data_IF_332182189169
#
_entry.id   IF_332182189169
#
_cell.length_a   1.000
_cell.length_b   1.000
_cell.length_c   1.000
_cell.angle_alpha   90.00
_cell.angle_beta   90.00
_cell.angle_gamma   90.00
#
_symmetry.space_group_name_H-M   'P 1'
#
loop_
_entity.id
_entity.type
_entity.pdbx_description
1 polymer ?
#
# COMPACT_ATOMS: atom_id res chain seq x y z
N UNK A 1 10.83 -3.05 -28.93
CA UNK A 1 9.44 -3.84 -27.62
C UNK A 1 10.03 -4.62 -27.21
N UNK A 2 10.99 -5.65 -27.84
CA UNK A 2 11.38 -6.72 -26.70
C UNK A 2 12.38 -6.43 -25.33
N UNK A 3 12.95 -5.43 -25.18
CA UNK A 3 14.37 -4.61 -24.55
C UNK A 3 13.16 -4.53 -23.58
N UNK A 4 12.16 -3.55 -23.64
CA UNK A 4 11.40 -2.86 -22.50
C UNK A 4 10.58 -4.19 -21.56
N UNK A 5 10.15 -5.35 -22.04
CA UNK A 5 9.66 -6.41 -21.28
C UNK A 5 10.90 -7.00 -20.31
N UNK A 6 11.64 -7.26 -20.91
CA UNK A 6 12.89 -8.00 -20.35
C UNK A 6 13.50 -7.19 -19.12
N UNK A 7 13.16 -5.55 -19.24
CA UNK A 7 13.43 -4.66 -18.18
C UNK A 7 12.64 -4.45 -17.03
N UNK A 8 11.06 -4.66 -17.40
CA UNK A 8 10.15 -4.60 -16.50
C UNK A 8 10.32 -5.50 -15.70
N UNK A 9 10.49 -6.89 -16.45
CA UNK A 9 10.77 -8.13 -15.66
C UNK A 9 12.18 -7.96 -14.51
N UNK A 10 12.97 -7.37 -14.84
CA UNK A 10 13.62 -7.44 -14.04
C UNK A 10 13.98 -6.45 -12.93
N UNK A 11 13.25 -4.74 -13.64
CA UNK A 11 12.52 -4.38 -12.05
C UNK A 11 11.20 -5.19 -11.34
N UNK A 12 10.45 -5.33 -11.70
CA UNK A 12 9.86 -6.44 -11.05
C UNK A 12 10.78 -7.07 -10.10
N UNK A 13 11.65 -8.01 -10.52
CA UNK A 13 12.55 -8.84 -9.47
C UNK A 13 13.53 -8.06 -8.29
N UNK A 14 14.00 -6.48 -8.82
CA UNK A 14 14.30 -6.16 -7.64
C UNK A 14 13.52 -5.16 -6.75
N UNK A 15 12.27 -4.63 -7.17
CA UNK A 15 11.20 -4.51 -6.01
C UNK A 15 10.75 -4.93 -5.28
N UNK A 16 10.78 -6.43 -6.00
CA UNK A 16 10.23 -8.00 -4.94
C UNK A 16 11.49 -7.91 -3.68
N UNK A 17 12.73 -8.16 -4.52
CA UNK A 17 13.60 -8.24 -3.53
C UNK A 17 13.92 -7.46 -2.82
N UNK A 18 13.43 -5.90 -2.98
CA UNK A 18 13.80 -4.77 -1.87
C UNK A 18 12.85 -4.75 -1.33
N UNK A 19 11.71 -5.19 -1.48
CA UNK A 19 10.56 -5.24 -0.34
C UNK A 19 10.49 -6.17 0.68
N UNK A 20 10.92 -7.35 0.14
CA UNK A 20 11.23 -8.76 0.84
C UNK A 20 12.46 -8.53 2.09
N UNK A 21 13.55 -7.66 1.57
CA UNK A 21 14.76 -7.45 2.31
C UNK A 21 13.98 -5.89 3.50
N UNK A 22 13.35 -4.87 2.90
CA UNK A 22 12.75 -3.75 4.04
C UNK A 22 11.63 -4.66 4.72
N UNK A 23 10.87 -5.34 4.13
CA UNK A 23 10.21 -6.15 5.38
C UNK A 23 10.83 -7.17 6.04
N UNK A 24 11.94 -7.96 5.51
CA UNK A 24 12.71 -8.26 7.05
C UNK A 24 13.43 -7.31 7.71
N UNK A 25 13.80 -6.38 7.26
CA UNK A 25 14.24 -5.56 8.33
C UNK A 25 13.06 -4.47 9.08
N UNK A 26 12.03 -4.38 8.91
CA UNK A 26 10.69 -4.56 9.19
C UNK A 26 10.15 -5.51 10.74
N UNK A 27 10.45 -6.66 10.00
CA UNK A 27 9.59 -7.71 10.50
C UNK A 27 10.91 -8.62 10.47
N UNK A 28 11.10 -9.07 12.01
CA UNK A 28 11.31 -9.60 13.07
C UNK A 28 9.74 -9.50 13.77
N UNK A 29 9.25 -10.09 13.18
CA UNK A 29 7.43 -10.92 13.00
C UNK A 29 6.65 -10.07 13.16
N UNK A 30 5.30 -10.47 12.62
CA UNK A 30 4.56 -9.42 12.72
C UNK A 30 4.11 -9.62 14.03
N UNK A 31 3.17 -8.72 14.12
CA UNK A 31 2.57 -7.77 15.21
C UNK A 31 1.42 -9.14 15.87
N UNK A 32 1.09 -9.53 14.90
CA UNK A 32 -0.28 -10.77 15.30
C UNK A 32 -0.05 -12.27 15.23
N UNK A 33 1.27 -12.58 15.54
CA UNK A 33 1.56 -13.56 16.23
C UNK A 33 1.64 -13.15 17.41
N UNK A 34 2.05 -11.92 18.14
CA UNK A 34 3.08 -11.69 19.33
C UNK A 34 1.54 -11.44 20.28
N UNK A 35 0.71 -10.99 19.48
CA UNK A 35 -0.48 -11.08 20.53
C UNK A 35 -1.67 -11.93 21.20
N UNK A 36 -1.53 -13.14 20.35
CA UNK A 36 -1.82 -14.45 20.70
C UNK A 36 -0.91 -14.55 21.83
N UNK A 37 0.55 -14.81 21.57
CA UNK A 37 1.69 -15.33 21.95
C UNK A 37 1.59 -14.70 24.04
N UNK A 38 1.49 -13.44 23.87
CA UNK A 38 1.64 -12.77 25.16
C UNK A 38 0.35 -12.87 26.15
N UNK A 39 -0.85 -13.01 25.08
CA UNK A 39 -1.89 -13.36 25.51
C UNK A 39 -1.59 -14.94 27.17
N UNK A 40 -0.88 -15.93 26.21
CA UNK A 40 -0.92 -16.82 26.57
C UNK A 40 0.58 -17.12 27.71
N UNK A 41 1.02 -16.02 28.19
CA UNK A 41 2.48 -16.25 28.36
C UNK A 41 2.83 -15.04 29.77
N UNK A 42 1.66 -14.61 30.29
CA UNK A 42 1.63 -13.65 31.43
C UNK A 42 1.96 -14.41 33.01
N UNK A 43 2.38 -14.95 32.66
CA UNK A 43 2.91 -16.39 34.10
C UNK A 43 4.62 -16.37 34.63
N UNK A 44 5.53 -15.89 34.12
CA UNK A 44 6.43 -15.89 34.70
C UNK A 44 7.42 -14.36 34.14
N UNK A 45 7.93 -13.98 35.27
CA UNK A 45 8.25 -12.62 34.97
C UNK A 45 9.82 -12.95 35.80
N UNK A 46 11.06 -12.08 35.09
CA UNK A 46 12.05 -11.23 34.90
C UNK A 46 13.31 -11.83 34.60
N UNK A 47 13.39 -12.90 34.14
CA UNK A 47 14.91 -13.24 32.87
C UNK A 47 14.26 -12.68 30.94
N UNK A 48 12.90 -12.58 31.21
CA UNK A 48 12.36 -12.20 29.51
C UNK A 48 12.40 -10.87 28.86
N UNK A 49 12.74 -9.74 30.14
CA UNK A 49 12.49 -8.48 29.81
C UNK A 49 13.51 -8.11 29.25
N UNK A 50 14.72 -8.29 29.72
CA UNK A 50 16.04 -7.90 28.83
C UNK A 50 16.04 -8.72 27.72
N UNK A 51 15.42 -9.57 27.42
CA UNK A 51 15.39 -10.13 25.89
C UNK A 51 14.75 -9.44 25.22
N UNK A 52 13.68 -9.52 25.40
CA UNK A 52 12.40 -8.23 24.81
C UNK A 52 13.20 -6.57 24.41
N UNK A 53 13.46 -6.12 25.61
CA UNK A 53 14.31 -4.84 25.31
C UNK A 53 15.77 -5.08 24.30
N UNK A 54 16.46 -6.05 24.28
CA UNK A 54 17.25 -6.04 23.48
C UNK A 54 16.73 -6.34 21.86
N UNK A 55 15.87 -7.03 21.52
CA UNK A 55 15.69 -7.45 20.42
C UNK A 55 14.68 -6.31 20.23
N UNK A 56 14.21 -5.52 20.83
CA UNK A 56 13.48 -3.74 20.24
C UNK A 56 14.31 -2.73 19.92
N UNK A 57 15.47 -2.72 20.53
CA UNK A 57 17.09 -2.42 20.00
C UNK A 57 17.64 -2.72 18.94
N UNK A 58 17.93 -3.99 18.50
CA UNK A 58 17.85 -4.41 17.74
C UNK A 58 17.29 -4.36 15.90
N UNK A 59 16.05 -3.94 16.35
CA UNK A 59 14.72 -4.13 15.20
C UNK A 59 14.89 -2.52 14.93
N UNK A 60 15.37 -1.63 15.91
CA UNK A 60 15.16 -0.46 15.70
C UNK A 60 16.32 0.30 14.73
N UNK A 61 17.37 -0.54 15.65
CA UNK A 61 19.34 -0.29 14.56
C UNK A 61 18.49 -1.27 12.92
N UNK A 62 18.06 -2.31 12.62
CA UNK A 62 17.93 -2.26 11.32
C UNK A 62 16.96 -1.60 10.79
N UNK A 63 15.90 -0.96 11.11
CA UNK A 63 15.21 -0.31 10.19
C UNK A 63 15.75 1.47 10.53
N UNK A 64 16.71 1.86 10.83
CA UNK A 64 17.28 3.08 10.87
C UNK A 64 18.34 2.86 10.04
N UNK A 65 18.82 1.40 10.16
CA UNK A 65 20.35 1.21 8.97
C UNK A 65 19.53 1.01 7.49
N UNK A 66 18.63 0.40 7.42
CA UNK A 66 17.39 -0.08 6.09
C UNK A 66 17.37 1.57 5.67
N UNK A 67 16.91 2.73 6.49
CA UNK A 67 16.51 4.11 6.28
C UNK A 67 18.03 5.06 5.61
N UNK A 68 19.46 4.54 6.12
CA UNK A 68 20.29 4.86 5.89
C UNK A 68 20.59 4.86 4.66
N UNK A 69 21.12 3.69 4.39
CA UNK A 69 21.14 2.95 2.87
C UNK A 69 20.26 3.55 1.48
N UNK A 70 18.65 3.13 2.17
CA UNK A 70 17.91 3.96 0.94
C UNK A 70 18.12 5.32 0.67
N UNK A 71 18.32 6.20 1.85
CA UNK A 71 19.06 7.73 1.70
C UNK A 71 20.29 7.71 0.76
N UNK A 72 21.07 6.82 0.43
CA UNK A 72 22.24 7.03 0.37
C UNK A 72 22.16 7.23 -1.09
N UNK A 73 21.11 6.17 -1.70
CA UNK A 73 21.18 6.62 -3.28
C UNK A 73 20.51 7.93 -3.84
N UNK A 74 19.77 8.29 -3.05
CA UNK A 74 18.80 9.49 -3.19
C UNK A 74 17.99 9.90 -3.67
N UNK A 75 17.39 11.10 -4.42
CA UNK A 75 16.62 11.35 -5.69
C UNK A 75 16.38 10.35 -6.57
N UNK A 76 17.37 9.94 -7.47
CA UNK A 76 17.50 9.36 -8.55
C UNK A 76 16.92 7.69 -8.25
N UNK A 77 16.98 6.95 -7.04
CA UNK A 77 16.02 5.62 -6.80
C UNK A 77 14.92 6.44 -7.13
N UNK A 78 14.67 7.18 -5.67
CA UNK A 78 12.69 7.83 -5.83
C UNK A 78 12.25 7.79 -7.66
N UNK A 79 13.07 8.54 -8.13
CA UNK A 79 12.47 9.61 -9.09
C UNK A 79 12.14 8.14 -9.98
N UNK A 80 13.36 7.12 -10.41
CA UNK A 80 13.12 5.51 -10.98
C UNK A 80 11.34 5.20 -10.24
N UNK A 81 11.32 4.84 -9.19
CA UNK A 81 10.51 3.93 -8.65
C UNK A 81 9.40 4.91 -9.14
N UNK A 82 9.24 6.59 -8.38
CA UNK A 82 8.02 6.81 -9.16
C UNK A 82 7.69 6.82 -10.25
N UNK A 83 8.41 7.15 -11.28
CA UNK A 83 8.59 6.66 -12.44
C UNK A 83 7.64 5.52 -13.10
N UNK A 84 7.64 4.08 -12.27
CA UNK A 84 7.47 3.05 -12.94
C UNK A 84 6.30 2.77 -12.16
N UNK A 85 5.72 3.52 -10.91
CA UNK A 85 4.98 3.95 -10.19
C UNK A 85 3.78 4.24 -10.88
N UNK A 86 4.00 5.31 -11.85
CA UNK A 86 3.35 6.10 -13.03
C UNK A 86 3.00 5.22 -14.42
N UNK A 87 4.20 4.69 -14.99
CA UNK A 87 4.27 4.36 -16.17
C UNK A 87 4.32 2.75 -16.65
N UNK A 88 4.31 2.21 -15.50
CA UNK A 88 4.65 0.54 -15.39
C UNK A 88 3.12 -0.28 -15.47
N UNK A 89 3.58 -1.20 -16.09
CA UNK A 89 2.92 -2.14 -16.32
C UNK A 89 2.20 -2.98 -14.73
N UNK A 90 0.68 -3.43 -14.74
CA UNK A 90 0.17 -3.77 -13.21
C UNK A 90 1.47 -4.12 -12.16
N UNK A 91 1.51 -5.27 -12.33
CA UNK A 91 2.63 -5.89 -11.11
C UNK A 91 3.96 -4.66 -11.31
N UNK A 92 4.67 -4.41 -12.36
CA UNK A 92 5.54 -3.41 -12.12
C UNK A 92 5.29 -2.36 -11.31
N UNK A 93 3.68 -1.68 -11.37
CA UNK A 93 3.40 -0.67 -10.84
C UNK A 93 3.55 -1.08 -9.20
N UNK A 94 2.48 -1.70 -8.76
CA UNK A 94 1.76 -2.55 -8.09
C UNK A 94 3.23 -2.73 -6.75
N UNK A 95 4.43 -3.11 -7.17
CA UNK A 95 5.35 -3.15 -6.66
C UNK A 95 6.34 -1.84 -6.49
N UNK A 96 6.40 -0.95 -7.32
CA UNK A 96 6.67 0.34 -7.28
C UNK A 96 5.99 1.22 -6.27
N UNK A 97 4.66 1.26 -5.90
CA UNK A 97 3.94 1.75 -5.23
C UNK A 97 3.86 1.16 -3.50
N UNK A 98 4.24 -0.29 -3.43
CA UNK A 98 4.45 -1.15 -2.25
C UNK A 98 5.91 -0.14 -1.79
N UNK A 99 6.95 -0.23 -2.10
CA UNK A 99 7.84 0.57 -2.14
C UNK A 99 8.19 1.68 -1.75
N UNK A 100 7.48 2.72 -2.51
CA UNK A 100 6.99 4.16 -1.80
C UNK A 100 6.76 4.10 -0.53
N UNK A 101 5.63 3.17 -0.58
CA UNK A 101 5.06 3.18 0.75
C UNK A 101 5.60 2.38 1.91
N UNK A 102 6.44 1.51 1.37
CA UNK A 102 7.74 0.85 2.33
C UNK A 102 8.97 1.91 2.71
N UNK A 103 9.15 2.57 1.46
CA UNK A 103 10.17 3.89 2.57
C UNK A 103 9.25 4.96 2.87
N UNK A 104 8.35 5.28 2.72
CA UNK A 104 7.81 6.17 3.42
C UNK A 104 7.18 5.77 4.96
N UNK A 105 7.10 4.66 5.23
CA UNK A 105 6.99 4.03 6.91
C UNK A 105 8.26 4.02 7.23
N UNK A 106 9.11 3.88 6.45
CA UNK A 106 10.87 3.58 7.23
C UNK A 106 11.55 4.58 7.40
N UNK A 107 10.15 6.20 7.00
CA UNK A 107 11.01 7.37 6.80
C UNK A 107 12.52 7.45 6.27
N UNK A 108 12.55 7.26 5.18
CA UNK A 108 14.03 6.32 4.36
C UNK A 108 14.14 7.62 3.75
N UNK A 109 13.09 8.43 3.37
CA UNK A 109 13.65 9.85 2.72
C UNK A 109 12.36 10.89 3.06
N UNK A 110 12.90 11.90 4.06
CA UNK A 110 12.05 12.49 4.44
C UNK A 110 11.59 13.98 3.91
N UNK A 111 12.17 13.83 2.97
CA UNK A 111 11.40 15.10 1.53
C UNK A 111 10.70 14.22 0.81
N UNK A 112 9.93 13.15 0.78
CA UNK A 112 9.35 12.05 -0.07
C UNK A 112 8.15 12.39 -0.37
N UNK A 113 7.56 13.12 0.32
CA UNK A 113 5.89 13.91 -0.09
C UNK A 113 6.31 14.98 -1.08
N UNK A 114 7.19 15.63 -0.60
CA UNK A 114 7.07 16.74 -1.29
C UNK A 114 8.14 16.41 -2.46
N UNK A 115 8.77 15.61 -2.59
CA UNK A 115 9.43 15.19 -4.20
C UNK A 115 8.45 14.73 -4.96
N UNK A 116 7.25 13.83 -4.50
CA UNK A 116 6.28 13.26 -5.13
C UNK A 116 5.12 14.22 -6.00
N UNK A 117 4.92 15.09 -4.83
CA UNK A 117 3.71 15.87 -5.43
C UNK A 117 4.78 17.17 -6.47
N UNK A 118 5.75 18.09 -5.88
CA UNK A 118 6.49 18.75 -6.70
C UNK A 118 7.28 18.24 -8.52
N UNK A 119 7.19 17.00 -8.53
CA UNK A 119 7.50 16.36 -10.03
C UNK A 119 6.45 15.74 -10.64
N UNK A 120 5.17 16.24 -9.80
CA UNK A 120 3.97 16.16 -10.75
C UNK A 120 3.58 14.83 -10.67
N UNK A 121 3.96 13.61 -9.74
CA UNK A 121 4.00 11.78 -9.57
C UNK A 121 2.58 11.78 -9.29
N UNK A 122 2.13 12.74 -7.93
CA UNK A 122 1.03 12.66 -7.10
C UNK A 122 0.17 13.14 -8.36
N UNK A 123 -0.07 14.01 -8.83
CA UNK A 123 -1.03 14.27 -9.62
C UNK A 123 -1.20 13.02 -10.78
N UNK A 124 -0.61 12.52 -11.26
CA UNK A 124 -0.28 11.71 -12.20
C UNK A 124 -0.69 9.87 -11.39
N UNK A 125 -0.52 10.11 -10.25
CA UNK A 125 -1.19 9.00 -9.59
C UNK A 125 -2.75 9.34 -9.80
N UNK A 126 -3.34 10.10 -9.10
CA UNK A 126 -4.46 10.24 -9.10
C UNK A 126 -5.36 10.38 -10.12
N UNK A 127 -5.36 11.22 -11.02
CA UNK A 127 -5.08 11.15 -12.68
C UNK A 127 -5.84 9.84 -12.73
N UNK A 128 -4.54 8.52 -12.51
CA UNK A 128 -4.88 7.12 -12.97
C UNK A 128 -5.16 6.50 -12.15
N UNK A 129 -5.85 7.19 -10.89
CA UNK A 129 -7.01 6.42 -9.71
C UNK A 129 -8.30 6.84 -10.47
N UNK A 130 -8.05 7.64 -10.99
CA UNK A 130 -10.14 8.45 -11.21
C UNK A 130 -10.15 7.10 -13.21
N UNK A 131 -9.33 7.19 -13.70
CA UNK A 131 -9.19 6.64 -15.00
C UNK A 131 -9.28 4.67 -14.75
N UNK A 132 -8.94 4.56 -13.45
CA UNK A 132 -9.06 2.94 -13.07
C UNK A 132 -10.32 2.52 -12.46
N UNK A 133 -11.20 3.06 -13.05
CA UNK A 133 -12.85 3.44 -11.96
C UNK A 133 -13.66 2.18 -12.79
N UNK A 134 -13.49 2.46 -14.04
CA UNK A 134 -13.94 1.13 -15.37
C UNK A 134 -13.44 -0.28 -15.26
N UNK A 135 -12.18 -0.25 -14.95
CA UNK A 135 -11.41 -1.37 -14.83
C UNK A 135 -11.98 -1.93 -13.61
N UNK A 136 -12.19 -1.21 -12.27
CA UNK A 136 -12.67 -1.72 -10.91
C UNK A 136 -13.86 -2.15 -10.74
N UNK A 137 -15.09 -1.93 -12.27
CA UNK A 137 -15.91 -1.78 -12.19
C UNK A 137 -15.98 -3.14 -12.68
N UNK A 138 -15.28 -3.43 -13.98
CA UNK A 138 -15.26 -4.70 -14.22
C UNK A 138 -14.71 -5.92 -12.85
N UNK A 139 -13.52 -5.29 -12.36
CA UNK A 139 -13.80 -6.63 -11.05
C UNK A 139 -14.80 -6.74 -9.97
N UNK A 140 -16.04 -5.93 -10.48
CA UNK A 140 -17.22 -6.30 -9.22
C UNK A 140 -18.29 -7.19 -10.10
N UNK A 141 -17.68 -7.65 -11.40
CA UNK A 141 -18.57 -8.40 -12.41
C UNK A 141 -18.81 -9.91 -11.50
N UNK A 142 -19.30 -10.66 -11.49
CA UNK A 142 -19.62 -12.06 -10.82
C UNK A 142 -18.66 -13.05 -11.31
N UNK A 143 -17.92 -12.99 -12.52
CA UNK A 143 -16.66 -13.52 -12.89
C UNK A 143 -15.59 -12.54 -13.64
N UNK A 144 -14.77 -11.59 -13.15
CA UNK A 144 -13.69 -10.50 -13.57
C UNK A 144 -12.75 -11.49 -14.25
N UNK A 145 -12.47 -10.61 -15.41
CA UNK A 145 -11.18 -11.27 -16.53
C UNK A 145 -10.16 -11.93 -15.21
N UNK A 146 -9.70 -10.58 -14.47
CA UNK A 146 -8.59 -10.20 -13.83
C UNK A 146 -8.99 -9.59 -12.78
N UNK A 147 -7.52 -9.94 -11.75
CA UNK A 147 -7.67 -8.85 -10.13
C UNK A 147 -6.74 -7.71 -10.59
N UNK A 148 -5.88 -7.61 -11.39
CA UNK A 148 -4.85 -6.77 -11.14
C UNK A 148 -5.12 -5.42 -11.12
N UNK A 149 -6.54 -4.89 -11.35
CA UNK A 149 -7.12 -3.55 -11.55
C UNK A 149 -7.42 -3.42 -9.62
N UNK A 150 -7.44 -4.55 -9.40
CA UNK A 150 -7.83 -3.99 -7.79
C UNK A 150 -6.68 -4.31 -7.05
N UNK A 151 -5.85 -4.89 -7.11
CA UNK A 151 -4.54 -4.36 -6.59
C UNK A 151 -3.36 -3.50 -6.50
N UNK A 152 -3.61 -2.99 -7.96
CA UNK A 152 -2.99 -2.00 -8.24
C UNK A 152 -4.02 -0.84 -7.53
N UNK A 153 -5.05 -0.64 -7.53
CA UNK A 153 -5.80 0.23 -6.77
C UNK A 153 -5.21 0.51 -4.92
N UNK A 154 -5.09 -1.09 -4.41
CA UNK A 154 -5.09 -1.04 -3.21
C UNK A 154 -3.30 -1.05 -2.56
N UNK A 155 -2.34 -0.78 -3.62
CA UNK A 155 -1.48 -0.30 -3.86
C UNK A 155 -0.94 1.05 -3.55
N UNK A 156 -1.60 1.38 -4.52
CA UNK A 156 -2.11 3.13 -4.44
C UNK A 156 -2.65 3.47 -3.49
N UNK A 157 -3.89 3.17 -3.20
CA UNK A 157 -3.82 3.86 -1.86
C UNK A 157 -3.47 3.51 -0.42
N UNK A 158 -3.07 2.35 -0.51
CA UNK A 158 -2.17 2.38 0.52
C UNK A 158 -1.22 3.34 0.71
N UNK A 159 -0.27 3.81 -0.32
CA UNK A 159 0.67 4.66 -0.35
C UNK A 159 -0.13 6.09 -0.24
N UNK A 160 -0.93 6.43 -0.45
CA UNK A 160 -1.52 7.26 -0.38
C UNK A 160 -2.38 7.77 0.39
N UNK A 161 -2.29 6.63 1.53
CA UNK A 161 -3.10 6.78 2.76
C UNK A 161 -1.93 7.24 3.65
N UNK A 162 -0.77 6.59 3.50
CA UNK A 162 0.53 6.63 4.01
C UNK A 162 1.21 8.31 4.23
N UNK A 163 0.87 8.73 2.99
CA UNK A 163 1.12 10.02 2.81
C UNK A 163 0.48 10.78 3.74
N UNK A 164 -1.10 10.76 3.99
CA UNK A 164 -2.12 11.31 4.38
C UNK A 164 -1.70 11.25 6.49
N UNK A 165 -0.84 10.49 6.39
CA UNK A 165 -0.56 10.32 8.06
C UNK A 165 0.50 11.14 8.52
N UNK A 166 1.21 12.27 7.88
CA UNK A 166 1.89 13.23 8.19
C UNK A 166 0.87 14.69 7.91
N UNK A 167 1.45 16.06 8.18
CA UNK A 167 0.25 17.07 7.90
C UNK A 167 0.77 17.92 6.84
N UNK A 168 2.05 17.61 5.97
CA UNK A 168 2.51 18.01 4.84
C UNK A 168 1.50 17.11 3.33
N UNK A 169 1.92 15.73 3.74
CA UNK A 169 1.28 15.17 3.20
C UNK A 169 -0.39 15.21 2.34
N UNK A 170 -0.79 15.26 3.76
CA UNK A 170 -2.14 15.31 3.44
C UNK A 170 -2.97 16.66 2.81
N UNK A 171 -1.72 18.02 3.40
CA UNK A 171 -2.41 19.17 2.38
C UNK A 171 -1.76 19.11 1.09
N UNK A 172 -0.92 18.46 0.51
CA UNK A 172 -0.78 18.04 -1.02
C UNK A 172 -1.52 17.20 -1.22
N UNK A 173 -2.36 15.90 -0.87
CA UNK A 173 -3.18 15.09 -1.42
C UNK A 173 -4.58 16.14 -1.76
N UNK A 174 -4.76 17.41 -0.88
CA UNK A 174 -6.03 17.84 -0.69
C UNK A 174 -6.04 18.97 -1.99
N UNK A 175 -4.45 19.55 -1.78
CA UNK A 175 -3.92 20.47 -3.12
C UNK A 175 -4.44 19.83 -4.40
N UNK A 176 -4.17 18.55 -4.78
CA UNK A 176 -4.39 17.55 -5.80
C UNK A 176 -5.24 17.14 -6.36
N UNK A 177 -6.68 17.53 -4.97
CA UNK A 177 -8.13 17.19 -5.07
C UNK A 177 -8.67 15.88 -5.28
N UNK A 178 -7.51 14.98 -3.98
CA UNK A 178 -7.91 13.67 -3.97
C UNK A 178 -9.24 13.04 -3.21
N UNK A 179 -9.54 13.84 -2.66
CA UNK A 179 -11.65 13.55 -2.41
C UNK A 179 -12.11 13.66 -3.55
N UNK A 180 -11.97 14.86 -4.32
CA UNK A 180 -12.51 15.03 -5.74
C UNK A 180 -12.76 13.62 -6.50
N UNK A 181 -11.29 13.20 -6.72
CA UNK A 181 -11.23 11.93 -7.57
C UNK A 181 -12.12 10.99 -6.81
N UNK A 182 -11.95 10.34 -5.58
CA UNK A 182 -12.85 9.62 -4.81
C UNK A 182 -14.12 9.44 -5.12
N UNK A 183 -15.09 11.06 -4.87
CA UNK A 183 -16.24 11.31 -5.18
C UNK A 183 -16.28 10.99 -6.61
N UNK A 184 -15.95 11.12 -7.58
CA UNK A 184 -16.29 10.99 -8.58
C UNK A 184 -15.88 9.49 -9.45
N UNK A 185 -15.55 8.09 -8.72
CA UNK A 185 -15.41 7.02 -9.08
C UNK A 185 -16.52 6.33 -8.72
N UNK A 186 -17.24 5.88 -9.91
CA UNK A 186 -18.46 4.82 -10.41
C UNK A 186 -18.46 3.82 -9.23
N UNK A 187 -17.27 3.38 -9.09
CA UNK A 187 -17.04 1.29 -8.27
C UNK A 187 -17.70 1.21 -7.08
N UNK A 188 -17.93 2.98 -6.31
CA UNK A 188 -18.72 3.23 -5.05
C UNK A 188 -20.04 2.72 -5.01
N UNK A 189 -20.88 3.47 -6.32
CA UNK A 189 -22.32 2.80 -6.46
C UNK A 189 -22.40 1.44 -6.85
N UNK A 190 -21.63 0.40 -6.91
CA UNK A 190 -21.70 -1.03 -7.08
C UNK A 190 -21.81 -1.30 -6.04
N UNK A 191 -22.51 -0.93 -4.72
CA UNK A 191 -23.17 -1.46 -3.69
C UNK A 191 -23.33 -2.96 -3.87
N UNK A 192 -22.92 -4.71 -3.43
CA UNK A 192 -23.23 -5.48 -3.35
C UNK A 192 -24.73 -5.88 -2.68
N UNK A 193 -25.85 -6.38 -2.93
CA UNK A 193 -26.85 -7.05 -2.44
C UNK A 193 -26.57 -7.53 -0.91
N UNK A 194 -26.59 -7.38 0.15
CA UNK A 194 -26.15 -7.96 1.33
C UNK A 194 -27.35 -9.92 1.26
N UNK A 195 -28.17 -9.35 1.02
CA UNK A 195 -29.54 -10.47 0.96
C UNK A 195 -28.84 -11.81 -0.10
N UNK A 196 -28.24 -11.05 -1.41
CA UNK A 196 -27.81 -12.18 -2.08
C UNK A 196 -26.58 -12.83 -1.83
N UNK A 197 -25.80 -11.80 -1.26
CA UNK A 197 -24.75 -12.18 -0.51
C UNK A 197 -24.86 -13.82 0.60
N UNK A 198 -25.43 -13.21 1.45
CA UNK A 198 -26.27 -14.02 2.48
C UNK A 198 -26.52 -15.57 1.82
N UNK A 199 -27.07 -15.81 0.81
CA UNK A 199 -27.67 -16.72 0.12
C UNK A 199 -26.96 -17.48 -0.02
N UNK A 200 -25.54 -17.01 -1.18
CA UNK A 200 -24.53 -17.67 -1.43
C UNK A 200 -23.36 -18.04 -0.86
N UNK A 201 -23.50 -17.76 0.46
CA UNK A 201 -22.60 -18.05 1.38
C UNK A 201 -22.30 -19.68 1.78
N UNK A 202 -23.40 -20.20 1.37
CA UNK A 202 -23.00 -21.15 1.84
C UNK A 202 -22.44 -22.70 0.13
N UNK A 203 -21.99 -21.29 -0.77
CA UNK A 203 -21.51 -22.21 -2.00
C UNK A 203 -19.76 -22.44 -1.62
N UNK A 204 -19.39 -23.58 -2.31
CA UNK A 204 -17.80 -24.04 -1.80
C UNK A 204 -16.66 -22.54 -1.78
N UNK A 205 -15.78 -22.83 -1.36
CA UNK A 205 -14.81 -21.66 -1.38
C UNK A 205 -14.60 -21.80 -3.16
N UNK A 206 -14.46 -20.85 -3.24
CA UNK A 206 -14.31 -20.29 -5.05
C UNK A 206 -12.65 -19.56 -4.90
N UNK A 207 -11.78 -20.06 -6.08
CA UNK A 207 -10.88 -19.41 -5.79
C UNK A 207 -10.34 -17.97 -5.95
N UNK A 208 -11.33 -17.29 -6.76
CA UNK A 208 -12.25 -15.74 -6.45
C UNK A 208 -12.64 -15.21 -5.27
N UNK A 209 -12.41 -14.27 -4.52
CA UNK A 209 -12.86 -13.95 -3.47
C UNK A 209 -14.47 -13.68 -3.78
N UNK A 210 -15.07 -13.27 -2.77
CA UNK A 210 -16.19 -12.98 -3.38
C UNK A 210 -16.32 -11.62 -3.79
N UNK A 211 -17.65 -11.08 -4.04
CA UNK A 211 -18.47 -9.79 -4.74
C UNK A 211 -18.27 -8.90 -3.59
N UNK A 212 -18.48 -9.30 -2.55
CA UNK A 212 -18.53 -8.33 -1.15
C UNK A 212 -17.24 -8.01 -0.91
N UNK A 213 -16.21 -8.99 -0.56
CA UNK A 213 -14.50 -9.23 -0.28
C UNK A 213 -13.94 -8.01 -0.82
N UNK A 214 -14.20 -8.23 -2.98
CA UNK A 214 -14.12 -7.68 -3.40
C UNK A 214 -14.07 -5.65 -3.54
N UNK A 215 -15.71 -5.70 -3.08
CA UNK A 215 -16.29 -4.13 -2.74
C UNK A 215 -15.52 -3.55 -1.42
N UNK A 216 -15.45 -4.61 -0.12
CA UNK A 216 -14.38 -4.01 0.60
C UNK A 216 -12.98 -3.92 0.61
N UNK A 217 -12.81 -4.70 -0.32
CA UNK A 217 -11.30 -4.47 -0.80
C UNK A 217 -10.64 -2.78 -1.85
N UNK A 218 -12.24 -2.41 -1.84
CA UNK A 218 -12.02 -0.97 -2.67
C UNK A 218 -12.99 -0.21 -1.80
N UNK A 219 -13.70 -0.13 -0.92
CA UNK A 219 -14.18 1.04 0.10
C UNK A 219 -13.66 1.48 0.72
N UNK A 220 -12.69 0.37 1.54
CA UNK A 220 -12.46 0.43 3.00
C UNK A 220 -11.03 1.24 2.73
N UNK A 221 -10.36 1.18 2.26
CA UNK A 221 -9.00 2.13 1.46
C UNK A 221 -9.32 3.18 1.10
N UNK A 222 -10.36 3.51 0.36
CA UNK A 222 -10.84 4.64 0.70
C UNK A 222 -11.67 5.43 1.30
N UNK A 223 -11.84 5.15 2.68
CA UNK A 223 -12.63 5.45 4.04
C UNK A 223 -11.31 5.63 4.93
N UNK A 224 -10.11 4.71 4.78
CA UNK A 224 -8.71 4.92 5.32
C UNK A 224 -7.59 5.99 4.91
N UNK A 225 -8.45 6.05 3.61
CA UNK A 225 -7.00 7.88 3.06
C UNK A 225 -7.93 9.11 3.43
N UNK A 226 -9.27 8.56 3.87
CA UNK A 226 -10.43 9.91 4.03
C UNK A 226 -10.02 10.26 5.67
N UNK A 227 -10.08 9.06 6.25
CA UNK A 227 -9.80 9.33 8.01
C UNK A 227 -8.04 9.53 8.49
N UNK A 228 -7.51 8.86 7.27
CA UNK A 228 -5.81 9.68 7.37
C UNK A 228 -5.89 11.23 7.44
N UNK A 229 -6.91 11.33 6.25
CA UNK A 229 -7.09 13.22 6.02
C UNK A 229 -7.49 13.52 6.84
N UNK A 230 -8.35 13.52 7.68
CA UNK A 230 -8.86 14.28 8.62
C UNK A 230 -7.61 14.27 9.71
N UNK A 231 -7.82 12.67 9.85
CA UNK A 231 -6.65 12.54 11.57
C UNK A 231 -5.80 13.74 11.51
N UNK A 232 -5.15 14.03 10.23
CA UNK A 232 -4.12 15.03 10.25
C UNK A 232 -3.82 15.97 10.19
N UNK A 233 -5.00 16.37 9.77
CA UNK A 233 -5.72 18.11 9.68
C UNK A 233 -6.42 18.81 11.26
N UNK A 234 -6.94 17.98 11.19
CA UNK A 234 -8.29 18.53 12.76
C UNK A 234 -8.97 18.29 12.29
#
# INVERSE_FOLDING_TARGET
MISEVKSQQLRINLYSALLNCLRIAKRLRTDEQLEYQETLISRQESARMNSTEQRRGDRLRLKVMAAEVIGAFGEKLIDTICHDAVTGHDVCRMLALACLDMISELQAVSTLCDFVASRGYLKHILESLDQSSPALCAVMQPVPENLRPLYVYESRMAFLTRMAHSNVGARLLLGEQALGVLSNMKVYDLQPDVKASELNRNEPQNFLPSIDERFRSILLPALSLCDAIINSLG
#
